data_IF_755219388297
#
_entry.id   IF_755219388297
#
_cell.length_a   1.000
_cell.length_b   1.000
_cell.length_c   1.000
_cell.angle_alpha   90.00
_cell.angle_beta   90.00
_cell.angle_gamma   90.00
#
_symmetry.space_group_name_H-M   'P 1'
#
loop_
_entity.id
_entity.type
_entity.pdbx_description
1 polymer ?
#
# COMPACT_ATOMS: atom_id res chain seq x y z
N UNK A 1 13.40 17.81 -5.61
CA UNK A 1 11.99 17.01 -5.53
C UNK A 1 12.09 15.57 -5.06
N UNK A 2 11.16 15.36 -4.21
CA UNK A 2 10.94 14.40 -3.03
C UNK A 2 10.84 13.16 -4.09
N UNK A 3 11.53 12.29 -4.15
CA UNK A 3 11.05 10.35 -4.56
C UNK A 3 10.33 9.57 -3.80
N UNK A 4 9.24 9.62 -3.60
CA UNK A 4 8.78 8.84 -2.32
C UNK A 4 8.55 7.31 -3.42
N UNK A 5 8.98 6.17 -2.53
CA UNK A 5 8.86 4.94 -3.22
C UNK A 5 8.59 4.06 -2.31
N UNK A 6 7.88 3.37 -3.09
CA UNK A 6 6.99 2.00 -2.31
C UNK A 6 7.16 0.52 -3.16
N UNK A 7 8.26 -0.06 -2.50
CA UNK A 7 8.90 -1.28 -3.55
C UNK A 7 7.66 -2.97 -2.67
N UNK A 8 7.18 -3.28 -2.90
CA UNK A 8 5.95 -4.22 -2.36
C UNK A 8 7.04 -5.35 -3.53
N UNK A 9 6.16 -6.66 -3.13
CA UNK A 9 6.77 -7.63 -3.72
C UNK A 9 6.53 -8.05 -4.79
N UNK A 10 5.11 -7.26 -5.21
CA UNK A 10 4.86 -7.84 -6.55
C UNK A 10 4.84 -6.32 -7.76
N UNK A 11 4.59 -5.18 -7.07
CA UNK A 11 4.59 -4.01 -7.85
C UNK A 11 5.43 -2.87 -6.97
N UNK A 12 6.37 -1.95 -7.70
CA UNK A 12 7.10 -1.08 -7.27
C UNK A 12 5.89 0.12 -7.62
N UNK A 13 5.60 1.54 -6.82
CA UNK A 13 5.12 2.88 -6.99
C UNK A 13 6.03 3.79 -6.82
N UNK A 14 5.83 4.66 -7.27
CA UNK A 14 6.45 5.65 -7.40
C UNK A 14 6.05 7.13 -7.54
N UNK A 15 6.16 8.03 -6.76
CA UNK A 15 6.05 9.01 -6.44
C UNK A 15 6.74 10.88 -6.31
N UNK A 16 6.92 11.07 -7.28
CA UNK A 16 7.71 12.88 -7.82
C UNK A 16 6.88 13.87 -6.93
N UNK A 17 7.21 14.39 -5.87
CA UNK A 17 6.36 15.05 -5.44
C UNK A 17 7.45 17.00 -5.28
N UNK A 18 7.05 17.93 -5.59
CA UNK A 18 7.60 19.28 -5.39
C UNK A 18 6.45 19.84 -4.28
N UNK A 19 6.99 19.96 -3.51
CA UNK A 19 6.52 20.16 -1.95
C UNK A 19 5.61 18.90 -1.74
N UNK A 20 4.21 19.98 -1.52
CA UNK A 20 3.03 18.73 -0.93
C UNK A 20 2.16 18.40 -2.21
N UNK A 21 2.79 18.81 -3.41
CA UNK A 21 1.72 18.18 -5.15
C UNK A 21 2.94 17.49 -5.49
N UNK A 22 1.62 16.69 -5.76
CA UNK A 22 2.47 15.10 -6.97
C UNK A 22 2.78 15.39 -8.20
N UNK A 23 3.30 15.47 -8.50
CA UNK A 23 3.71 16.07 -10.25
C UNK A 23 3.85 14.93 -11.27
N UNK A 24 4.23 14.06 -10.85
CA UNK A 24 4.17 12.49 -11.13
C UNK A 24 3.66 11.03 -10.40
N UNK A 25 3.74 10.28 -11.22
CA UNK A 25 3.40 8.82 -10.20
C UNK A 25 3.27 7.74 -11.43
N UNK A 26 4.48 6.56 -11.15
CA UNK A 26 4.44 5.26 -11.74
C UNK A 26 4.48 4.03 -11.17
N UNK A 27 3.62 3.07 -11.72
CA UNK A 27 4.05 1.71 -11.21
C UNK A 27 4.71 0.36 -12.32
N UNK A 28 5.80 0.27 -11.60
CA UNK A 28 7.01 -0.68 -12.30
C UNK A 28 6.66 -2.21 -11.48
N UNK A 29 6.65 -3.05 -12.18
CA UNK A 29 7.00 -4.80 -11.88
C UNK A 29 8.17 -4.67 -10.58
N UNK A 30 7.77 -5.06 -9.66
CA UNK A 30 8.86 -5.30 -8.91
C UNK A 30 9.76 -6.90 -9.36
N UNK A 31 10.77 -6.40 -9.94
CA UNK A 31 12.36 -7.18 -10.40
C UNK A 31 13.13 -7.77 -8.91
N UNK A 32 13.23 -8.80 -8.25
CA UNK A 32 13.75 -9.15 -7.26
C UNK A 32 15.42 -9.25 -7.62
N UNK A 33 16.06 -9.01 -8.54
CA UNK A 33 17.09 -9.23 -9.24
C UNK A 33 17.81 -8.15 -9.45
N UNK A 34 16.75 -7.02 -9.60
CA UNK A 34 17.09 -5.59 -10.47
C UNK A 34 18.20 -4.65 -9.70
N UNK A 35 19.34 -4.90 -10.68
CA UNK A 35 20.73 -3.82 -10.31
C UNK A 35 20.52 -2.20 -10.04
N UNK A 36 21.25 -1.71 -8.58
CA UNK A 36 20.83 -0.08 -8.94
C UNK A 36 21.17 0.57 -10.22
N UNK A 37 22.07 -0.32 -10.72
CA UNK A 37 22.50 0.63 -12.37
C UNK A 37 20.94 0.12 -13.16
N UNK A 38 20.19 -0.73 -13.39
CA UNK A 38 18.94 -0.84 -13.87
C UNK A 38 18.34 -0.23 -13.66
N UNK A 39 18.27 0.28 -12.29
CA UNK A 39 16.74 0.80 -11.87
C UNK A 39 17.38 2.70 -12.70
N UNK A 40 18.52 3.03 -12.06
CA UNK A 40 19.11 4.53 -12.91
C UNK A 40 18.68 4.32 -14.31
N UNK A 41 19.36 3.64 -15.48
CA UNK A 41 18.73 3.56 -16.29
C UNK A 41 17.10 4.01 -16.52
N UNK A 42 16.44 2.56 -16.12
CA UNK A 42 14.74 2.82 -15.74
C UNK A 42 14.52 4.32 -15.62
N UNK A 43 14.53 4.49 -14.51
CA UNK A 43 14.54 6.02 -13.65
C UNK A 43 14.38 6.94 -14.60
N UNK A 44 15.90 7.22 -15.34
CA UNK A 44 16.29 8.20 -15.79
C UNK A 44 15.30 8.44 -17.35
N UNK A 45 15.04 7.29 -17.50
CA UNK A 45 13.29 7.58 -19.31
C UNK A 45 11.97 7.87 -18.72
N UNK A 46 12.23 7.44 -16.95
CA UNK A 46 10.83 7.99 -16.74
C UNK A 46 10.82 9.44 -16.02
N UNK A 47 12.07 10.47 -15.47
CA UNK A 47 12.41 11.22 -14.62
C UNK A 47 13.42 11.64 -14.73
N UNK A 48 13.65 13.19 -14.40
CA UNK A 48 14.64 13.66 -14.39
C UNK A 48 15.25 13.21 -13.09
N UNK A 49 16.72 12.69 -12.92
CA UNK A 49 16.88 12.60 -11.37
C UNK A 49 18.00 13.09 -11.19
N UNK A 50 18.35 14.57 -11.46
CA UNK A 50 19.31 15.00 -11.34
C UNK A 50 18.47 16.50 -10.75
N UNK A 51 17.03 16.67 -10.74
CA UNK A 51 15.42 17.15 -10.27
C UNK A 51 15.34 16.44 -8.78
N UNK A 52 15.65 15.52 -8.34
CA UNK A 52 15.71 14.63 -7.08
C UNK A 52 16.67 15.04 -5.99
N UNK A 53 16.34 15.76 -5.33
CA UNK A 53 16.79 16.07 -3.65
C UNK A 53 16.80 15.48 -2.79
N UNK A 54 15.70 14.05 -2.65
CA UNK A 54 15.77 13.23 -1.75
C UNK A 54 14.69 12.20 -2.42
N UNK A 55 15.47 10.94 -1.11
CA UNK A 55 14.30 9.33 -1.56
C UNK A 55 13.58 9.01 -0.26
N UNK A 56 12.47 9.09 -0.37
CA UNK A 56 12.27 8.17 0.83
C UNK A 56 11.40 6.71 0.07
N UNK A 57 11.82 6.00 1.09
CA UNK A 57 11.81 4.18 0.55
C UNK A 57 10.82 3.41 1.76
N UNK A 58 9.83 2.79 1.17
CA UNK A 58 9.14 1.94 2.15
C UNK A 58 9.38 0.39 1.18
N UNK A 59 10.05 -0.49 1.88
CA UNK A 59 10.41 -1.57 1.42
C UNK A 59 9.84 -2.98 1.62
N UNK A 60 9.08 -3.87 1.02
CA UNK A 60 8.89 -5.44 1.65
C UNK A 60 9.50 -6.10 1.09
N UNK A 61 10.89 -5.65 0.38
CA UNK A 61 11.76 -6.83 -0.33
C UNK A 61 13.52 -6.03 -0.10
N UNK A 62 13.54 -6.92 1.53
CA UNK A 62 15.07 -6.24 1.77
C UNK A 62 16.28 -6.34 0.91
N UNK A 63 16.01 -7.15 -0.08
CA UNK A 63 17.56 -7.36 -1.13
C UNK A 63 17.32 -5.78 -1.81
N UNK A 64 16.36 -5.81 -2.44
CA UNK A 64 16.38 -4.53 -3.19
C UNK A 64 16.60 -2.87 -2.17
N UNK A 65 16.62 -2.72 -0.91
CA UNK A 65 17.40 -2.08 0.04
C UNK A 65 18.37 -1.46 -0.92
N UNK A 66 19.28 -1.89 -0.36
CA UNK A 66 20.82 -1.82 -1.17
C UNK A 66 20.89 -1.34 -2.56
N UNK A 67 19.99 -1.60 -3.59
CA UNK A 67 19.90 -1.23 -4.95
C UNK A 67 19.32 -0.17 -5.00
N UNK A 68 18.51 0.48 -3.90
CA UNK A 68 18.19 1.29 -4.20
C UNK A 68 18.76 2.63 -3.12
N UNK A 69 19.57 2.37 -2.25
CA UNK A 69 20.89 2.71 -1.74
C UNK A 69 21.53 3.66 -2.78
N UNK A 70 22.04 2.71 -3.60
CA UNK A 70 22.89 2.56 -4.96
C UNK A 70 22.51 3.79 -5.79
N UNK A 71 21.25 3.27 -6.63
CA UNK A 71 20.80 4.42 -7.19
C UNK A 71 20.68 5.82 -6.86
N UNK A 72 20.13 5.56 -5.27
CA UNK A 72 20.29 7.47 -4.66
C UNK A 72 21.79 8.20 -5.03
N UNK A 73 22.41 7.10 -4.25
CA UNK A 73 24.01 7.43 -4.48
C UNK A 73 24.70 7.79 -5.99
N UNK A 74 24.61 7.15 -6.44
CA UNK A 74 25.07 7.09 -7.77
C UNK A 74 24.46 7.78 -9.21
N UNK A 75 23.16 7.92 -9.06
CA UNK A 75 22.41 8.21 -9.91
C UNK A 75 21.81 9.82 -9.93
N UNK A 76 20.98 9.92 -8.82
CA UNK A 76 20.25 10.92 -8.63
C UNK A 76 21.34 11.65 -6.86
N UNK A 77 22.46 11.26 -6.68
CA UNK A 77 22.97 12.14 -5.69
C UNK A 77 22.62 12.50 -4.71
N UNK A 78 21.53 11.84 -4.38
CA UNK A 78 20.35 12.59 -3.31
C UNK A 78 20.54 11.70 -1.76
N UNK A 79 20.17 12.24 -0.80
CA UNK A 79 20.02 11.28 0.74
C UNK A 79 18.68 10.23 -0.03
N UNK A 80 18.47 9.24 1.14
CA UNK A 80 17.97 8.09 1.17
C UNK A 80 17.25 7.80 2.40
N UNK A 81 16.34 8.27 2.21
CA UNK A 81 15.42 7.75 4.43
C UNK A 81 14.85 6.23 4.19
N UNK A 82 15.47 5.37 4.31
CA UNK A 82 15.00 4.04 4.34
C UNK A 82 13.89 3.98 5.50
N UNK A 83 12.60 3.91 5.10
CA UNK A 83 11.22 3.82 6.39
C UNK A 83 11.36 2.50 7.25
N UNK A 84 12.04 2.45 8.63
CA UNK A 84 12.03 1.44 9.63
C UNK A 84 12.25 1.56 10.79
N UNK A 85 12.48 1.20 11.57
CA UNK A 85 13.02 1.34 12.86
C UNK A 85 13.85 1.82 13.04
N UNK A 86 13.75 3.58 14.22
CA UNK A 86 14.40 4.84 14.21
C UNK A 86 13.78 5.76 12.95
N UNK A 87 13.41 5.81 12.09
CA UNK A 87 12.77 6.41 11.60
C UNK A 87 11.18 7.47 12.83
N UNK A 88 11.36 8.40 12.37
CA UNK A 88 10.21 9.63 13.40
C UNK A 88 9.16 9.66 12.21
N UNK A 89 8.21 8.12 12.58
CA UNK A 89 6.72 8.11 11.89
C UNK A 89 5.58 9.42 12.56
N UNK A 90 5.63 9.81 13.24
CA UNK A 90 5.28 10.84 14.12
C UNK A 90 3.78 9.76 15.26
N UNK A 91 3.83 8.51 14.58
CA UNK A 91 2.75 7.73 14.87
C UNK A 91 2.85 6.69 15.70
N UNK A 92 2.49 6.62 17.25
CA UNK A 92 3.21 5.58 17.95
C UNK A 92 2.67 4.26 17.83
N UNK A 93 3.70 3.27 18.24
CA UNK A 93 3.48 1.88 17.20
C UNK A 93 3.35 0.88 18.45
N UNK A 94 2.16 0.57 18.75
CA UNK A 94 1.10 -0.23 20.06
C UNK A 94 1.31 -1.80 19.76
N UNK A 95 2.01 -2.26 18.54
CA UNK A 95 2.49 -3.76 18.21
C UNK A 95 3.20 -4.15 19.11
N UNK A 96 3.47 -5.67 19.43
CA UNK A 96 3.99 -6.80 20.40
C UNK A 96 5.44 -6.52 20.45
N UNK A 97 5.62 -7.07 18.87
CA UNK A 97 7.29 -6.45 17.72
C UNK A 97 6.85 -5.71 16.72
N UNK A 98 7.05 -4.35 17.24
CA UNK A 98 7.38 -3.55 16.44
C UNK A 98 7.76 -3.56 14.92
N UNK A 99 9.06 -4.51 15.01
CA UNK A 99 9.84 -4.84 13.96
C UNK A 99 9.53 -5.82 12.85
N UNK A 100 8.00 -6.48 13.70
CA UNK A 100 7.21 -7.24 12.49
C UNK A 100 6.32 -6.34 11.88
N UNK A 101 6.01 -5.33 11.74
CA UNK A 101 5.02 -4.70 11.04
C UNK A 101 5.87 -3.72 10.17
N UNK A 102 5.38 -4.36 8.77
CA UNK A 102 5.76 -3.71 7.04
C UNK A 102 5.41 -2.60 7.49
N UNK A 103 6.58 -2.19 6.58
CA UNK A 103 7.08 -0.24 6.63
C UNK A 103 6.10 0.18 5.38
N UNK A 104 4.99 -0.33 4.88
CA UNK A 104 3.94 0.01 4.04
C UNK A 104 3.10 0.43 4.81
N UNK A 105 2.73 -0.52 5.89
CA UNK A 105 1.55 -0.65 6.85
C UNK A 105 1.74 0.81 7.51
N UNK A 106 3.00 0.95 8.05
CA UNK A 106 2.81 2.07 8.73
C UNK A 106 2.89 3.31 8.09
N UNK A 107 3.67 3.56 6.81
CA UNK A 107 3.12 4.26 5.82
C UNK A 107 1.99 4.99 5.61
N UNK A 108 1.37 4.01 5.55
CA UNK A 108 -0.66 4.43 5.54
C UNK A 108 -0.77 4.83 6.57
N UNK A 109 -0.81 4.13 7.69
CA UNK A 109 -1.35 4.42 8.86
C UNK A 109 -1.04 6.29 8.72
N UNK A 110 -0.10 6.26 8.82
CA UNK A 110 0.66 7.51 8.61
C UNK A 110 -0.20 8.65 7.76
N UNK A 111 -0.06 8.09 7.15
CA UNK A 111 -1.35 8.86 5.71
C UNK A 111 -2.90 9.34 6.21
N UNK A 112 -3.16 8.03 6.88
CA UNK A 112 -4.53 7.89 7.15
C UNK A 112 -4.94 8.79 8.06
N UNK A 113 -3.83 8.78 9.28
CA UNK A 113 -3.99 9.24 10.84
C UNK A 113 -4.08 11.19 10.29
N UNK A 114 -3.09 11.33 9.40
CA UNK A 114 -2.93 12.94 9.08
C UNK A 114 -3.97 13.75 8.11
N UNK A 115 -4.65 12.72 7.49
CA UNK A 115 -5.69 13.13 6.72
C UNK A 115 -7.03 13.15 7.03
N UNK A 116 -7.43 11.77 7.50
CA UNK A 116 -8.60 11.55 8.44
C UNK A 116 -8.90 11.14 10.04
N UNK A 117 -7.87 11.82 10.47
CA UNK A 117 -7.95 11.40 11.91
C UNK A 117 -7.98 10.20 12.68
N UNK A 118 -8.51 9.90 13.95
CA UNK A 118 -8.22 9.08 14.19
C UNK A 118 -9.66 8.75 15.23
N UNK A 119 -10.29 7.41 15.05
CA UNK A 119 -9.49 6.35 15.07
C UNK A 119 -10.17 5.67 13.46
N UNK A 120 -9.06 5.56 12.95
CA UNK A 120 -9.40 4.44 11.45
C UNK A 120 -8.67 3.55 10.83
N UNK A 121 -9.43 3.07 10.25
CA UNK A 121 -8.82 1.70 9.41
C UNK A 121 -8.57 1.87 8.13
N UNK A 122 -7.64 1.01 7.55
CA UNK A 122 -7.26 1.16 6.25
C UNK A 122 -6.87 0.10 5.76
N UNK A 123 -7.92 -0.57 4.65
CA UNK A 123 -8.33 -1.68 3.64
C UNK A 123 -7.03 -1.49 2.83
N UNK A 124 -5.96 -2.14 2.87
CA UNK A 124 -5.23 -2.48 1.32
C UNK A 124 -5.78 -3.33 0.65
N UNK A 125 -5.48 -3.48 -0.97
CA UNK A 125 -5.91 -4.55 -1.41
C UNK A 125 -4.09 -4.74 -2.74
N UNK A 126 -3.47 -5.13 -1.68
CA UNK A 126 -2.48 -5.83 -2.30
C UNK A 126 -2.15 -7.28 -2.24
N UNK A 127 -1.20 -7.93 -2.08
CA UNK A 127 -0.53 -8.86 -1.98
C UNK A 127 -1.57 -9.74 -1.54
N UNK A 128 -1.28 -9.02 -0.37
CA UNK A 128 -2.67 -9.70 0.63
C UNK A 128 -3.65 -8.48 0.67
N UNK A 129 -4.80 -8.93 1.20
CA UNK A 129 -5.74 -7.55 1.98
C UNK A 129 -5.10 -7.49 3.54
N UNK A 130 -4.86 -6.30 3.88
CA UNK A 130 -4.51 -5.60 5.06
C UNK A 130 -5.71 -4.79 5.92
N UNK A 131 -5.76 -4.96 6.86
CA UNK A 131 -6.84 -4.15 7.49
C UNK A 131 -5.69 -3.17 8.77
N UNK A 132 -5.66 -1.88 8.04
CA UNK A 132 -4.67 -1.12 9.24
C UNK A 132 -5.18 -0.72 10.43
N UNK A 133 -5.06 -0.35 11.69
CA UNK A 133 -5.62 0.51 12.59
C UNK A 133 -4.97 0.85 13.37
N UNK A 134 -5.59 2.28 13.28
CA UNK A 134 -5.30 3.45 14.43
C UNK A 134 -6.56 3.70 15.35
N UNK A 135 -6.08 3.73 16.43
CA UNK A 135 -6.77 3.71 17.93
C UNK A 135 -7.59 4.73 17.80
N UNK A 136 -8.81 5.22 18.81
CA UNK A 136 -9.10 6.21 18.72
C UNK A 136 -7.73 7.25 19.74
N UNK A 137 -7.08 6.74 20.37
CA UNK A 137 -5.68 7.84 20.81
C UNK A 137 -4.68 8.38 19.55
N UNK A 138 -5.30 7.92 18.57
CA UNK A 138 -3.83 7.88 17.30
C UNK A 138 -2.92 7.22 17.16
N UNK A 139 -2.82 5.66 18.20
CA UNK A 139 -1.78 4.78 18.01
C UNK A 139 -2.39 4.15 16.91
N UNK A 140 -1.07 3.67 16.23
CA UNK A 140 -1.06 1.92 15.48
C UNK A 140 -1.16 1.20 16.08
N UNK A 141 -2.15 0.50 16.15
CA UNK A 141 -2.43 -1.11 17.11
C UNK A 141 -2.39 -2.01 16.38
N UNK A 142 -2.06 -2.31 14.94
CA UNK A 142 -1.92 -3.67 14.50
C UNK A 142 -2.91 -3.72 13.19
N UNK A 143 -4.25 -4.70 13.44
CA UNK A 143 -4.76 -5.13 12.47
C UNK A 143 -5.34 -6.33 11.80
N UNK A 144 -5.96 -6.52 11.07
CA UNK A 144 -5.56 -7.95 9.91
C UNK A 144 -4.92 -8.09 8.73
N UNK A 145 -4.84 -9.09 8.62
CA UNK A 145 -3.63 -9.83 7.39
C UNK A 145 -4.80 -11.13 6.79
N UNK A 146 -4.86 -10.79 5.81
CA UNK A 146 -5.78 -12.03 4.82
C UNK A 146 -4.81 -12.20 3.28
N UNK A 147 -5.36 -13.44 2.94
CA UNK A 147 -5.07 -13.29 1.43
C UNK A 147 -5.52 -12.59 0.52
N UNK A 148 -4.37 -11.87 -0.09
CA UNK A 148 -4.64 -11.09 -1.20
C UNK A 148 -5.71 -11.75 -2.56
N UNK A 149 -6.57 -10.94 -3.46
CA UNK A 149 -7.63 -11.58 -4.47
C UNK A 149 -6.43 -12.41 -5.53
N UNK A 150 -5.05 -11.59 -6.08
CA UNK A 150 -4.47 -12.20 -6.66
C UNK A 150 -3.76 -13.54 -6.63
N UNK A 151 -3.19 -13.24 -5.35
CA UNK A 151 -2.94 -14.67 -4.88
C UNK A 151 -3.94 -15.53 -4.20
N UNK A 152 -5.19 -15.46 -4.06
CA UNK A 152 -5.67 -16.39 -3.68
C UNK A 152 -6.15 -17.01 -4.94
N UNK A 153 -6.23 -16.50 -5.97
CA UNK A 153 -6.66 -16.64 -7.39
C UNK A 153 -5.66 -17.73 -8.03
N UNK A 154 -4.33 -17.44 -7.77
CA UNK A 154 -3.43 -18.09 -8.50
C UNK A 154 -3.07 -18.94 -8.14
N UNK A 155 -3.58 -19.55 -6.58
CA UNK A 155 -3.19 -20.53 -5.99
C UNK A 155 -4.61 -21.39 -6.19
N UNK A 156 -5.64 -21.03 -6.36
CA UNK A 156 -6.77 -21.46 -7.18
C UNK A 156 -6.18 -22.48 -8.09
N UNK A 157 -5.95 -21.43 -9.34
CA UNK A 157 -5.99 -21.97 -10.67
C UNK A 157 -4.74 -22.65 -11.14
N UNK A 158 -3.56 -22.98 -9.65
CA UNK A 158 -2.47 -23.48 -9.74
C UNK A 158 -3.17 -25.03 -9.17
N UNK A 159 -4.36 -25.35 -8.52
CA UNK A 159 -4.78 -26.52 -8.12
C UNK A 159 -5.97 -27.08 -9.18
N UNK A 160 -6.81 -26.24 -9.47
CA UNK A 160 -7.97 -26.53 -10.01
C UNK A 160 -7.78 -26.22 -11.84
N UNK A 161 -7.30 -27.68 -12.42
CA UNK A 161 -6.35 -27.39 -13.84
C UNK A 161 -7.80 -27.04 -14.71
N UNK A 162 -9.37 -27.03 -14.31
CA UNK A 162 -10.31 -26.35 -15.37
C UNK A 162 -10.44 -25.10 -15.34
N UNK A 163 -9.65 -24.16 -14.13
CA UNK A 163 -10.43 -23.34 -13.79
C UNK A 163 -9.79 -22.48 -14.55
N UNK A 164 -10.24 -21.22 -15.56
CA UNK A 164 -9.24 -20.07 -16.53
C UNK A 164 -9.59 -18.80 -15.40
N UNK A 165 -8.31 -18.15 -15.64
CA UNK A 165 -8.50 -16.91 -14.92
C UNK A 165 -9.60 -16.09 -15.74
N UNK A 166 -9.74 -15.11 -15.15
CA UNK A 166 -11.26 -14.09 -15.00
C UNK A 166 -10.58 -12.83 -14.68
N UNK A 167 -11.64 -12.15 -15.14
CA UNK A 167 -11.38 -10.43 -14.80
C UNK A 167 -12.38 -10.53 -13.55
N UNK A 168 -11.72 -9.32 -12.58
CA UNK A 168 -12.29 -9.10 -11.63
C UNK A 168 -13.66 -8.46 -11.51
N UNK A 169 -14.79 -8.79 -12.34
CA UNK A 169 -15.83 -7.65 -12.45
C UNK A 169 -17.05 -8.30 -12.07
N UNK A 170 -17.77 -7.37 -11.73
CA UNK A 170 -18.88 -7.43 -10.91
C UNK A 170 -20.19 -8.44 -12.10
N UNK A 171 -20.15 -9.73 -11.69
CA UNK A 171 -21.00 -10.75 -12.38
C UNK A 171 -22.85 -9.83 -12.65
N UNK A 172 -23.65 -9.94 -13.52
CA UNK A 172 -25.24 -9.58 -13.34
C UNK A 172 -25.83 -10.26 -12.69
N UNK A 173 -25.82 -11.39 -12.14
CA UNK A 173 -26.01 -12.18 -10.60
C UNK A 173 -25.18 -12.72 -9.76
N UNK A 174 -25.57 -12.66 -8.66
CA UNK A 174 -24.87 -13.67 -7.55
C UNK A 174 -25.04 -14.97 -8.03
N UNK A 175 -25.92 -16.23 -8.71
CA UNK A 175 -25.89 -16.97 -9.34
C UNK A 175 -25.23 -17.30 -10.54
N UNK A 176 -23.94 -17.96 -10.59
CA UNK A 176 -23.57 -17.91 -12.04
C UNK A 176 -24.08 -18.69 -12.70
N UNK A 177 -24.04 -18.99 -13.82
CA UNK A 177 -24.99 -20.23 -14.89
C UNK A 177 -23.19 -20.79 -15.87
N UNK A 178 -22.53 -20.13 -15.35
CA UNK A 178 -20.80 -20.59 -15.93
C UNK A 178 -20.08 -20.42 -15.23
N UNK A 179 -18.82 -21.81 -15.64
CA UNK A 179 -17.69 -21.45 -14.67
C UNK A 179 -17.22 -20.30 -13.99
N UNK A 180 -17.03 -19.38 -15.82
CA UNK A 180 -16.25 -17.89 -15.42
C UNK A 180 -17.38 -16.75 -14.16
N UNK A 181 -18.85 -16.59 -14.53
CA UNK A 181 -19.58 -16.32 -13.89
C UNK A 181 -20.02 -16.78 -12.34
N UNK A 182 -19.59 -17.92 -12.44
CA UNK A 182 -19.58 -18.44 -10.74
C UNK A 182 -18.36 -17.93 -10.20
N UNK A 183 -16.80 -17.78 -10.94
CA UNK A 183 -15.56 -17.28 -10.54
C UNK A 183 -15.93 -16.02 -10.49
N UNK A 184 -16.76 -15.30 -10.99
CA UNK A 184 -16.78 -14.03 -10.73
C UNK A 184 -17.38 -13.55 -9.43
N UNK A 185 -18.59 -14.13 -9.32
CA UNK A 185 -19.38 -13.91 -8.41
C UNK A 185 -18.77 -14.31 -6.90
N UNK A 186 -17.75 -15.43 -6.96
CA UNK A 186 -17.26 -15.85 -5.84
C UNK A 186 -16.16 -14.80 -5.66
N UNK A 187 -15.16 -14.37 -6.50
CA UNK A 187 -14.13 -13.39 -5.90
C UNK A 187 -14.77 -11.86 -5.71
N UNK A 188 -15.55 -11.70 -6.32
CA UNK A 188 -16.22 -10.22 -6.34
C UNK A 188 -16.81 -10.29 -4.78
N UNK A 189 -17.80 -11.20 -4.42
CA UNK A 189 -18.71 -11.17 -3.23
C UNK A 189 -18.27 -11.34 -2.32
N UNK A 190 -17.17 -12.44 -2.13
CA UNK A 190 -16.27 -13.42 -1.43
C UNK A 190 -15.05 -12.63 -1.09
N UNK A 191 -14.76 -11.43 -1.49
CA UNK A 191 -13.49 -10.63 -0.87
C UNK A 191 -14.54 -9.70 -0.27
N UNK A 192 -15.64 -8.59 -1.31
CA UNK A 192 -16.48 -7.89 -0.40
C UNK A 192 -16.81 -8.45 0.91
N UNK A 193 -17.37 -9.54 1.27
CA UNK A 193 -17.51 -10.32 2.60
C UNK A 193 -16.58 -9.98 3.47
N UNK A 194 -15.90 -10.85 3.11
CA UNK A 194 -14.54 -10.67 4.09
C UNK A 194 -14.22 -9.18 4.16
N UNK A 195 -14.28 -8.18 3.46
CA UNK A 195 -14.31 -6.54 3.85
C UNK A 195 -14.75 -6.27 4.93
N UNK A 196 -16.37 -6.49 4.58
CA UNK A 196 -17.60 -6.43 5.57
C UNK A 196 -17.87 -7.19 6.50
N UNK A 197 -17.14 -8.60 6.72
CA UNK A 197 -17.41 -8.64 7.84
C UNK A 197 -15.97 -8.87 9.01
N UNK A 198 -14.80 -8.13 8.32
CA UNK A 198 -13.66 -7.87 9.00
C UNK A 198 -13.98 -6.12 9.89
N UNK A 199 -14.53 -5.55 8.83
CA UNK A 199 -14.69 -3.99 9.16
C UNK A 199 -15.59 -3.77 10.47
N UNK A 200 -16.82 -4.95 9.96
CA UNK A 200 -17.58 -5.19 11.27
C UNK A 200 -16.99 -5.02 12.59
N UNK A 201 -16.33 -6.52 12.73
CA UNK A 201 -15.88 -6.87 13.85
C UNK A 201 -14.60 -5.70 14.25
N UNK A 202 -13.91 -5.05 13.53
CA UNK A 202 -12.93 -4.12 13.93
C UNK A 202 -13.89 -2.25 14.47
N UNK A 203 -15.27 -2.04 13.55
CA UNK A 203 -16.20 -1.32 14.42
C UNK A 203 -16.66 -0.92 15.42
N UNK A 204 -16.79 -2.93 15.88
CA UNK A 204 -17.48 -2.95 17.10
C UNK A 204 -15.93 -2.69 18.08
N UNK A 205 -15.02 -3.00 17.67
CA UNK A 205 -14.41 -2.78 18.79
C UNK A 205 -13.34 -1.42 18.81
N UNK A 206 -13.74 -0.49 18.09
CA UNK A 206 -13.12 1.00 17.97
C UNK A 206 -14.13 1.76 17.79
N UNK A 207 -15.28 2.20 17.35
CA UNK A 207 -16.64 2.41 17.54
C UNK A 207 -17.30 2.79 16.22
N UNK A 208 -18.39 2.73 15.77
CA UNK A 208 -19.67 3.22 14.79
C UNK A 208 -18.98 4.28 14.17
N UNK A 209 -18.09 5.21 14.27
CA UNK A 209 -17.85 6.51 13.87
C UNK A 209 -16.53 6.45 13.35
N UNK A 210 -15.64 5.12 13.81
CA UNK A 210 -14.23 4.91 13.02
C UNK A 210 -14.40 5.17 11.14
N UNK A 211 -13.42 5.92 10.95
CA UNK A 211 -13.05 6.45 9.09
C UNK A 211 -12.78 4.92 8.67
N UNK A 212 -13.10 4.44 7.58
CA UNK A 212 -12.11 3.52 7.07
C UNK A 212 -12.21 4.00 5.50
N UNK A 213 -10.71 3.73 5.32
CA UNK A 213 -10.26 3.91 3.51
C UNK A 213 -9.65 2.81 2.96
N UNK A 214 -9.94 2.68 1.38
CA UNK A 214 -9.28 1.75 0.64
C UNK A 214 -8.21 1.92 -0.10
N UNK A 215 -7.04 1.29 -0.33
CA UNK A 215 -6.23 1.54 -1.08
C UNK A 215 -5.61 0.71 -1.49
N UNK A 216 -4.59 0.48 -2.53
CA UNK A 216 -3.93 -0.81 -3.14
C UNK A 216 -4.82 -0.80 -4.41
N UNK A 217 -4.38 -1.50 -5.54
CA UNK A 217 -4.25 -1.96 -6.75
C UNK A 217 -5.61 -1.90 -7.29
N UNK A 218 -6.80 -2.92 -6.33
CA UNK A 218 -7.75 -3.47 -6.69
C UNK A 218 -8.65 -2.96 -5.82
N UNK A 219 -8.34 -1.79 -5.35
CA UNK A 219 -9.71 -0.85 -4.76
C UNK A 219 -10.41 -0.46 -5.43
N UNK A 220 -10.66 -0.23 -6.45
CA UNK A 220 -11.45 0.36 -7.38
C UNK A 220 -12.58 -0.33 -7.73
N UNK A 221 -11.79 -1.52 -8.01
CA UNK A 221 -12.39 -2.69 -8.37
C UNK A 221 -13.59 -3.21 -7.90
N UNK A 222 -13.29 -3.73 -5.81
CA UNK A 222 -13.64 -4.24 -5.07
C UNK A 222 -14.94 -3.08 -4.73
N UNK A 223 -14.31 -2.23 -3.57
CA UNK A 223 -14.85 -1.37 -3.16
C UNK A 223 -16.24 -1.28 -3.63
N UNK A 224 -17.06 -0.67 -4.68
CA UNK A 224 -18.45 -0.92 -5.26
C UNK A 224 -19.43 -2.21 -4.67
N UNK A 225 -19.00 -3.17 -4.60
CA UNK A 225 -19.17 -4.55 -4.16
C UNK A 225 -19.50 -4.67 -2.09
N UNK A 226 -18.34 -3.81 -1.88
CA UNK A 226 -18.19 -3.67 -0.34
C UNK A 226 -19.98 -3.41 0.11
N UNK A 227 -20.30 -3.72 0.93
CA UNK A 227 -21.07 -3.23 1.93
C UNK A 227 -21.07 -2.13 3.06
N UNK A 228 -19.73 -2.63 4.09
CA UNK A 228 -19.38 -1.48 4.58
C UNK A 228 -18.99 -0.30 4.42
N UNK A 229 -19.75 0.84 4.83
CA UNK A 229 -19.18 2.14 4.79
C UNK A 229 -17.66 2.27 4.67
N UNK A 230 -17.06 2.35 2.77
CA UNK A 230 -15.51 3.14 2.50
C UNK A 230 -16.15 3.83 2.80
N UNK A 231 -15.12 5.30 3.21
CA UNK A 231 -15.70 6.71 2.85
C UNK A 231 -14.13 7.38 2.20
N UNK A 232 -13.72 6.31 1.36
CA UNK A 232 -12.78 6.90 0.56
C UNK A 232 -11.90 6.06 0.13
N UNK A 233 -11.48 5.95 -1.52
CA UNK A 233 -10.85 5.24 -1.98
C UNK A 233 -9.36 6.18 -2.55
N UNK A 234 -8.09 6.23 -1.70
CA UNK A 234 -7.41 6.81 -1.61
C UNK A 234 -5.97 5.73 -2.32
N UNK A 235 -5.31 5.76 -3.69
CA UNK A 235 -4.93 5.49 -4.74
C UNK A 235 -3.65 6.12 -4.40
N UNK A 236 -3.09 7.06 -3.71
CA UNK A 236 -1.96 7.54 -3.36
C UNK A 236 -1.23 7.38 -2.02
N UNK A 237 -2.39 6.61 -0.80
CA UNK A 237 -2.01 7.15 0.37
C UNK A 237 -0.77 6.51 1.01
N UNK A 238 0.30 5.30 0.34
CA UNK A 238 1.64 5.31 0.70
C UNK A 238 2.73 6.43 0.13
N UNK A 239 1.80 7.03 -1.14
CA UNK A 239 2.86 7.89 -1.41
C UNK A 239 3.01 9.11 -0.61
N UNK A 240 1.81 9.95 -0.09
CA UNK A 240 1.33 10.59 0.73
C UNK A 240 2.18 10.01 2.13
N UNK A 241 1.77 8.85 2.76
CA UNK A 241 2.41 8.57 3.95
C UNK A 241 4.26 8.36 3.96
N UNK A 242 4.57 8.44 2.43
CA UNK A 242 6.24 8.60 2.28
C UNK A 242 7.22 9.97 2.74
N UNK A 243 5.53 10.49 1.69
CA UNK A 243 6.29 12.56 1.63
C UNK A 243 6.20 12.54 3.11
N UNK A 244 5.08 12.66 4.01
CA UNK A 244 4.69 12.77 5.47
C UNK A 244 6.05 12.66 5.88
N UNK A 245 6.63 11.43 6.35
CA UNK A 245 7.81 10.65 6.75
C UNK A 245 9.05 11.62 6.59
N UNK A 246 8.95 11.42 4.99
CA UNK A 246 10.48 12.51 4.72
C UNK A 246 10.47 13.77 5.46
N UNK A 247 9.23 14.35 5.64
CA UNK A 247 9.14 15.86 5.95
C UNK A 247 9.43 16.06 7.66
N UNK A 248 9.18 14.77 7.92
CA UNK A 248 9.25 14.67 9.64
C UNK A 248 10.90 14.46 9.78
N UNK A 249 11.72 14.02 8.86
CA UNK A 249 12.96 13.18 9.17
C UNK A 249 14.13 14.35 8.67
N UNK A 250 13.67 15.38 7.26
CA UNK A 250 14.34 16.15 6.92
C UNK A 250 14.97 17.24 7.46
N UNK A 251 16.15 17.79 7.45
CA UNK A 251 16.70 18.80 8.58
C UNK A 251 16.23 19.98 8.33
N UNK A 252 15.49 20.17 7.23
CA UNK A 252 14.44 21.27 7.65
C UNK A 252 13.95 21.15 8.29
N UNK A 253 13.03 20.00 9.18
CA UNK A 253 11.63 20.03 10.25
C UNK A 253 12.35 20.22 11.89
N UNK A 254 13.90 20.26 11.63
CA UNK A 254 14.61 20.62 12.93
C UNK A 254 15.12 22.37 13.35
N UNK A 255 14.74 22.86 11.89
CA UNK A 255 14.42 24.18 12.47
C UNK A 255 13.51 25.14 13.01
#
# INVERSE_FOLDING_TARGET
>A
MLLAVDVGNTQTVLGLFDGDRLTGDWRLATEHTRTGDELGVLLGGLLDLDAVDGICLSSTVPTLVREWERLAHRFAQAPILVVGPGVRTGLPIRYDDPREVGPDRIVNAVAARERYGAPVIVVDFGTSTNFDVVSPAGEYVGGVLAPGIETSMEALFARAARLVKVDYVEPPSVIGKTTVGGLQSGVVYGFAGQVDGIVGRLRDELGETTAVLATGGLARDLVPAVRATIDEVDDLLTLTGLRLIWERNSPAAAA
#
